data_IF_067394388641
#
_entry.id   IF_067394388641
#
_cell.length_a   1.000
_cell.length_b   1.000
_cell.length_c   1.000
_cell.angle_alpha   90.00
_cell.angle_beta   90.00
_cell.angle_gamma   90.00
#
_symmetry.space_group_name_H-M   'P 1'
#
loop_
_entity.id
_entity.type
_entity.pdbx_description
1 polymer ?
#
# COMPACT_ATOMS: atom_id res chain seq x y z
N UNK A 1 8.80 30.27 3.13
CA UNK A 1 9.50 30.24 4.96
C UNK A 1 11.18 29.80 4.87
N UNK A 2 12.19 28.83 3.82
CA UNK A 2 13.12 28.49 3.39
C UNK A 2 13.83 29.57 2.82
N UNK A 3 13.23 30.21 1.95
CA UNK A 3 14.00 31.64 1.27
C UNK A 3 14.39 32.65 1.65
N UNK A 4 13.81 33.08 2.75
CA UNK A 4 13.31 34.09 4.02
C UNK A 4 14.80 33.87 4.89
N UNK A 5 15.19 32.56 4.65
CA UNK A 5 16.00 32.16 5.96
C UNK A 5 17.16 32.14 5.31
N UNK A 6 17.42 31.72 4.18
CA UNK A 6 18.44 31.76 2.94
C UNK A 6 18.74 33.04 2.94
N UNK A 7 17.94 34.21 2.88
CA UNK A 7 18.50 35.44 2.85
C UNK A 7 18.28 36.12 4.20
N UNK A 8 18.21 35.92 5.07
CA UNK A 8 18.40 36.10 6.43
C UNK A 8 20.08 35.62 6.58
N UNK A 9 20.55 34.73 6.12
CA UNK A 9 21.95 33.53 6.17
C UNK A 9 22.92 34.64 5.47
N UNK A 10 22.35 35.26 3.98
CA UNK A 10 23.20 35.44 3.13
C UNK A 10 23.24 37.25 4.25
N UNK A 11 22.35 37.82 4.32
CA UNK A 11 23.07 39.27 5.30
C UNK A 11 23.36 39.51 6.39
N UNK A 12 23.44 38.30 7.33
CA UNK A 12 24.40 37.99 8.57
C UNK A 12 25.61 37.36 7.99
N UNK A 13 26.17 37.11 6.68
CA UNK A 13 27.16 36.60 6.64
C UNK A 13 28.03 37.74 5.94
N UNK A 14 27.36 38.87 5.66
CA UNK A 14 28.28 40.15 5.60
C UNK A 14 28.85 41.27 6.99
N UNK A 15 28.44 40.65 7.95
CA UNK A 15 28.71 41.25 8.99
C UNK A 15 30.17 40.43 9.62
N UNK A 16 30.57 39.41 9.14
CA UNK A 16 31.63 38.67 9.96
C UNK A 16 32.63 38.55 9.28
N UNK A 17 32.84 40.07 8.64
CA UNK A 17 34.57 40.57 7.53
C UNK A 17 34.94 41.90 8.37
N UNK A 18 35.43 41.26 9.28
CA UNK A 18 36.38 42.68 9.94
C UNK A 18 36.91 42.24 10.67
N UNK A 19 37.89 41.09 9.96
CA UNK A 19 39.44 40.56 11.16
C UNK A 19 40.69 40.93 10.53
N UNK A 20 41.55 41.39 10.48
CA UNK A 20 42.78 41.48 9.40
C UNK A 20 43.19 40.06 9.42
N UNK A 21 43.80 39.89 8.38
CA UNK A 21 44.78 39.34 7.44
C UNK A 21 45.20 37.99 7.67
N UNK A 22 44.79 36.52 7.50
CA UNK A 22 45.05 35.07 7.35
C UNK A 22 44.95 34.26 6.68
N UNK A 23 45.45 34.48 4.90
CA UNK A 23 44.90 33.83 4.39
C UNK A 23 44.84 31.83 4.44
N UNK A 24 45.23 31.66 5.16
CA UNK A 24 44.78 30.03 5.41
C UNK A 24 43.34 29.77 6.39
N UNK A 25 43.29 30.94 6.93
CA UNK A 25 42.04 30.73 7.92
C UNK A 25 40.81 30.70 6.94
N UNK A 26 41.09 31.85 6.18
CA UNK A 26 39.79 32.08 4.87
C UNK A 26 40.15 31.35 3.59
N UNK A 27 40.88 30.43 3.32
CA UNK A 27 41.05 29.18 2.60
C UNK A 27 39.96 27.80 3.05
N UNK A 28 40.41 28.20 4.54
CA UNK A 28 39.96 26.27 5.70
C UNK A 28 38.28 27.24 5.97
N UNK A 29 38.38 27.86 6.00
CA UNK A 29 36.23 28.06 5.85
C UNK A 29 35.78 28.44 4.78
N UNK A 30 36.63 28.85 3.47
CA UNK A 30 35.61 28.52 2.41
C UNK A 30 35.53 26.96 1.85
N UNK A 31 36.56 26.11 2.32
CA UNK A 31 36.60 24.59 1.83
C UNK A 31 35.32 23.75 2.73
N UNK A 32 35.43 24.20 3.91
CA UNK A 32 34.14 24.01 4.83
C UNK A 32 32.59 24.34 4.73
N UNK A 33 33.05 25.19 4.46
CA UNK A 33 31.44 26.03 3.31
C UNK A 33 31.11 25.56 2.30
N UNK A 34 32.25 25.22 1.55
CA UNK A 34 31.71 24.14 -0.04
C UNK A 34 31.68 23.03 0.46
N UNK A 35 32.04 22.10 1.48
CA UNK A 35 31.79 20.54 1.80
C UNK A 35 30.17 20.54 2.34
N UNK A 36 30.15 21.80 3.25
CA UNK A 36 28.93 21.74 3.77
C UNK A 36 27.82 22.13 2.39
N UNK A 37 27.93 22.78 1.62
CA UNK A 37 26.99 23.15 0.64
C UNK A 37 26.94 21.54 0.04
N UNK A 38 27.88 21.09 -0.41
CA UNK A 38 27.79 19.58 -1.89
C UNK A 38 27.59 18.65 -0.44
N UNK A 39 27.52 18.59 0.68
CA UNK A 39 27.04 17.52 1.78
C UNK A 39 25.57 17.94 1.90
N UNK A 40 24.73 19.38 1.93
CA UNK A 40 23.89 19.46 1.75
C UNK A 40 23.14 19.06 0.40
N UNK A 41 23.81 19.37 -0.67
CA UNK A 41 23.31 18.84 -2.20
C UNK A 41 22.99 17.39 -1.85
N UNK A 42 23.89 16.60 -1.65
CA UNK A 42 24.37 15.04 -1.28
C UNK A 42 22.88 14.86 -0.30
N UNK A 43 22.78 15.68 0.63
CA UNK A 43 21.37 14.80 1.13
C UNK A 43 19.80 15.13 0.32
N UNK A 44 20.13 16.59 0.18
CA UNK A 44 18.61 16.62 -0.66
C UNK A 44 18.00 15.86 -2.04
N UNK A 45 19.61 15.17 -2.60
CA UNK A 45 19.47 14.34 -3.95
C UNK A 45 19.20 13.13 -3.64
N UNK A 46 19.64 12.43 -2.33
CA UNK A 46 18.56 11.39 -1.95
C UNK A 46 17.10 11.55 -0.93
N UNK A 47 16.68 12.92 -1.16
CA UNK A 47 15.53 13.36 -0.58
C UNK A 47 13.94 13.13 -1.34
N UNK A 48 14.61 13.10 -2.87
CA UNK A 48 13.73 12.90 -3.97
C UNK A 48 13.23 11.77 -4.49
N UNK A 49 11.90 11.45 -4.12
CA UNK A 49 11.08 10.24 -4.47
C UNK A 49 11.35 10.02 -5.32
N UNK A 50 11.66 8.87 -6.21
CA UNK A 50 12.11 8.18 -7.11
C UNK A 50 10.58 8.15 -7.72
N UNK A 51 10.99 7.98 -9.46
CA UNK A 51 9.41 7.11 -10.33
C UNK A 51 8.93 6.23 -9.92
N UNK A 52 9.96 5.21 -9.32
CA UNK A 52 9.67 3.95 -9.18
C UNK A 52 9.23 3.94 -7.81
N UNK A 53 9.12 5.07 -6.84
CA UNK A 53 8.48 5.23 -5.60
C UNK A 53 7.38 5.64 -6.20
N UNK A 54 6.87 6.68 -6.73
CA UNK A 54 6.05 7.08 -6.96
C UNK A 54 5.07 6.12 -8.34
N UNK A 55 4.87 5.26 -7.85
CA UNK A 55 3.82 4.20 -8.44
C UNK A 55 3.34 3.69 -7.77
N UNK A 56 2.53 4.43 -6.79
CA UNK A 56 1.27 4.00 -6.34
C UNK A 56 1.27 2.34 -5.64
N UNK A 57 -0.24 1.75 -5.67
CA UNK A 57 -0.25 0.29 -5.31
C UNK A 57 0.54 -0.40 -6.64
N UNK A 58 1.22 0.15 -8.07
CA UNK A 58 1.79 -0.20 -8.54
C UNK A 58 3.52 -0.87 -8.52
N UNK A 59 3.30 -0.17 -6.84
CA UNK A 59 5.09 -0.21 -6.59
C UNK A 59 5.12 -1.96 -5.99
N UNK A 60 6.03 -2.36 -6.83
CA UNK A 60 7.13 -3.60 -6.01
C UNK A 60 7.05 -3.74 -4.86
N UNK A 61 6.84 -5.06 -4.52
CA UNK A 61 6.68 -5.24 -2.71
C UNK A 61 8.81 -4.86 -2.12
N UNK A 62 9.08 -4.27 -1.21
CA UNK A 62 9.65 -3.53 -0.53
C UNK A 62 10.00 -4.77 0.72
N UNK A 63 10.96 -5.39 1.15
CA UNK A 63 10.77 -5.71 2.27
C UNK A 63 11.56 -5.15 3.50
N UNK A 64 11.12 -5.47 4.44
CA UNK A 64 11.97 -4.18 5.31
C UNK A 64 13.24 -4.69 5.50
N UNK A 65 14.10 -3.74 5.70
CA UNK A 65 15.60 -4.09 5.37
C UNK A 65 16.13 -4.23 6.91
N UNK A 66 15.36 -3.88 8.05
CA UNK A 66 16.09 -3.95 9.50
C UNK A 66 14.48 -4.99 10.01
N UNK A 67 15.03 -5.99 10.89
CA UNK A 67 14.01 -7.07 11.50
C UNK A 67 13.55 -6.32 12.59
N UNK A 68 12.14 -6.75 12.93
CA UNK A 68 11.46 -5.75 13.92
C UNK A 68 11.68 -6.09 15.42
N UNK A 69 12.53 -4.68 16.03
CA UNK A 69 12.96 -4.68 17.11
C UNK A 69 12.10 -4.20 18.14
N UNK A 70 10.91 -3.92 18.03
CA UNK A 70 9.75 -3.81 19.29
C UNK A 70 10.08 -5.32 20.32
N UNK A 71 10.02 -4.62 21.65
CA UNK A 71 10.41 -6.19 22.62
C UNK A 71 8.67 -6.51 22.87
N UNK A 72 8.81 -7.75 22.79
CA UNK A 72 7.66 -8.47 23.47
C UNK A 72 7.28 -8.30 24.69
N UNK A 73 5.91 -8.06 25.11
CA UNK A 73 5.77 -7.67 26.69
C UNK A 73 6.44 -8.98 27.36
N UNK A 74 6.63 -8.63 28.74
CA UNK A 74 7.24 -9.54 29.71
C UNK A 74 6.21 -10.71 29.72
N UNK A 75 7.21 -11.96 29.82
CA UNK A 75 6.09 -13.53 30.27
C UNK A 75 5.10 -14.01 29.44
N UNK A 76 4.99 -13.15 28.11
CA UNK A 76 4.43 -13.56 27.09
C UNK A 76 5.06 -14.20 25.66
N UNK A 77 4.10 -15.24 24.80
CA UNK A 77 4.63 -15.76 23.62
C UNK A 77 3.57 -15.64 22.48
N UNK A 78 3.86 -15.81 20.94
CA UNK A 78 3.05 -15.46 20.11
C UNK A 78 2.59 -17.22 19.80
N UNK A 79 1.35 -16.96 19.65
CA UNK A 79 0.23 -18.38 19.68
C UNK A 79 -0.25 -18.65 18.41
N UNK A 80 -0.58 -16.92 17.70
CA UNK A 80 -1.39 -17.34 16.54
C UNK A 80 -1.52 -16.11 15.83
N UNK A 81 -1.01 -16.35 14.20
CA UNK A 81 -1.12 -15.28 13.59
C UNK A 81 -2.36 -15.42 12.47
N UNK A 82 -3.06 -13.99 12.26
CA UNK A 82 -4.44 -13.95 11.45
C UNK A 82 -3.24 -12.76 10.22
N UNK A 83 -3.36 -13.46 9.26
CA UNK A 83 -2.86 -12.91 7.80
C UNK A 83 -3.99 -12.41 6.61
N UNK A 84 -3.49 -11.79 6.00
CA UNK A 84 -4.42 -11.02 5.37
C UNK A 84 -3.35 -10.67 4.33
N UNK A 85 -2.76 -10.72 2.60
CA UNK A 85 -1.82 -10.90 1.71
C UNK A 85 -2.80 -10.57 0.50
N UNK A 86 -2.02 -9.41 -0.22
CA UNK A 86 -2.75 -8.97 -1.42
C UNK A 86 -1.48 -10.28 -2.75
N UNK A 87 -2.15 -10.31 -3.69
CA UNK A 87 -1.16 -10.60 -4.56
C UNK A 87 -0.01 -9.92 -4.83
N UNK A 88 0.99 -10.77 -5.00
CA UNK A 88 2.37 -10.36 -5.30
C UNK A 88 2.21 -9.50 -6.83
N UNK A 89 3.64 -9.08 -7.22
CA UNK A 89 3.43 -8.26 -8.58
C UNK A 89 3.44 -9.23 -9.81
N UNK A 90 2.33 -8.93 -10.45
CA UNK A 90 1.54 -8.96 -11.91
C UNK A 90 1.61 -8.44 -12.93
N UNK A 91 1.38 -9.10 -13.87
CA UNK A 91 0.31 -7.88 -15.23
C UNK A 91 -0.36 -7.64 -14.70
N UNK A 92 -0.71 -6.35 -15.41
CA UNK A 92 -1.76 -5.41 -15.58
C UNK A 92 -2.86 -6.47 -15.79
N UNK A 93 -4.08 -5.67 -15.14
CA UNK A 93 -5.64 -6.69 -14.69
C UNK A 93 -5.66 -7.32 -16.09
N UNK A 94 -6.23 -6.32 -17.15
CA UNK A 94 -6.81 -6.90 -18.65
C UNK A 94 -5.83 -6.13 -19.87
N UNK A 95 -5.87 -7.26 -21.02
CA UNK A 95 -5.55 -7.46 -22.33
C UNK A 95 -5.60 -5.80 -22.50
N UNK A 96 -7.19 -5.36 -22.68
CA UNK A 96 -7.61 -3.79 -22.95
C UNK A 96 -6.53 -2.92 -22.81
N UNK A 97 -6.25 -3.19 -21.39
CA UNK A 97 -5.40 -1.63 -20.49
C UNK A 97 -4.05 -1.98 -22.25
N UNK A 98 -3.01 -2.55 -22.17
CA UNK A 98 -2.43 -2.72 -22.96
C UNK A 98 -2.79 -1.97 -24.68
N UNK A 99 -3.75 -2.89 -25.03
CA UNK A 99 -4.54 -2.41 -26.35
C UNK A 99 -4.93 -0.91 -26.19
N UNK A 100 -5.49 -0.76 -25.23
CA UNK A 100 -6.14 0.58 -25.00
C UNK A 100 -5.03 1.57 -25.45
N UNK A 101 -4.08 1.83 -24.41
CA UNK A 101 -2.98 2.55 -24.73
C UNK A 101 -2.41 2.62 -26.15
N UNK A 102 -1.76 1.06 -26.77
CA UNK A 102 -1.10 1.14 -27.96
C UNK A 102 -2.18 1.95 -29.45
N UNK A 103 -3.88 1.94 -28.89
CA UNK A 103 -4.43 2.01 -29.65
C UNK A 103 -4.38 3.46 -30.49
N UNK A 104 -3.76 4.85 -29.32
CA UNK A 104 -3.46 5.66 -29.90
C UNK A 104 -2.09 6.35 -30.48
N UNK A 105 -1.27 5.07 -30.98
CA UNK A 105 -0.06 4.95 -31.92
C UNK A 105 -0.52 4.32 -32.94
N UNK A 106 -1.81 4.52 -33.70
CA UNK A 106 -1.70 3.74 -34.73
C UNK A 106 -1.39 4.43 -36.13
N UNK A 107 -1.28 5.76 -35.79
CA UNK A 107 -1.07 6.73 -37.41
C UNK A 107 0.49 6.66 -36.92
N UNK A 108 1.50 5.89 -37.46
CA UNK A 108 2.73 6.21 -37.61
C UNK A 108 3.47 7.34 -38.37
N UNK A 109 2.50 8.20 -38.93
CA UNK A 109 2.47 9.54 -39.79
C UNK A 109 2.31 10.48 -38.75
N UNK A 110 1.59 10.31 -37.51
CA UNK A 110 1.04 11.25 -36.54
C UNK A 110 2.81 11.43 -35.63
N UNK A 111 3.25 10.56 -35.40
CA UNK A 111 4.59 9.97 -34.35
C UNK A 111 5.61 11.14 -34.59
N UNK A 112 6.35 11.26 -33.43
CA UNK A 112 7.14 11.75 -32.94
C UNK A 112 8.33 11.01 -33.47
N UNK A 113 9.91 11.27 -33.29
CA UNK A 113 11.24 10.20 -32.98
C UNK A 113 10.62 9.10 -31.78
N UNK A 114 10.41 9.90 -30.50
CA UNK A 114 10.06 9.68 -29.37
C UNK A 114 8.86 8.74 -29.25
N UNK A 115 7.58 9.13 -30.38
CA UNK A 115 6.07 8.28 -30.18
C UNK A 115 6.57 7.00 -30.65
N UNK A 116 7.13 7.05 -31.69
CA UNK A 116 7.74 6.00 -32.86
C UNK A 116 8.56 4.60 -31.55
N UNK A 117 9.55 5.53 -30.93
CA UNK A 117 10.11 4.91 -30.16
C UNK A 117 9.56 4.10 -28.65
N UNK A 118 8.17 5.01 -28.10
CA UNK A 118 7.64 4.31 -27.16
C UNK A 118 6.31 3.10 -27.89
N UNK A 119 5.66 3.68 -29.10
CA UNK A 119 5.05 2.82 -29.34
C UNK A 119 6.06 1.37 -29.79
N UNK A 120 7.07 0.90 -30.61
CA UNK A 120 7.91 0.07 -30.36
C UNK A 120 7.86 -0.79 -29.10
N UNK A 121 8.47 -0.03 -27.86
CA UNK A 121 8.04 -0.51 -26.84
C UNK A 121 7.11 -1.34 -26.07
N UNK A 122 5.93 -0.05 -26.56
CA UNK A 122 4.75 -0.76 -25.98
C UNK A 122 3.95 -2.05 -26.92
N UNK A 123 4.00 -2.00 -27.86
CA UNK A 123 3.62 -3.30 -29.14
C UNK A 123 4.42 -4.36 -28.30
N UNK A 124 6.12 -4.43 -27.98
CA UNK A 124 6.49 -5.15 -27.20
C UNK A 124 5.71 -5.80 -25.66
N UNK A 125 5.41 -5.02 -25.05
CA UNK A 125 4.95 -5.41 -23.89
C UNK A 125 3.21 -5.71 -24.12
N UNK A 126 2.65 -5.21 -24.71
CA UNK A 126 1.54 -5.70 -25.25
C UNK A 126 1.65 -7.56 -25.98
N UNK A 127 2.34 -7.67 -26.39
CA UNK A 127 2.62 -9.25 -26.76
C UNK A 127 3.25 -9.77 -25.94
N UNK A 128 4.13 -9.38 -25.09
CA UNK A 128 4.61 -10.30 -24.14
C UNK A 128 3.32 -10.21 -23.01
N UNK A 129 2.26 -9.45 -22.85
CA UNK A 129 1.29 -9.47 -21.68
C UNK A 129 0.35 -10.33 -22.60
N UNK A 130 -0.08 -10.59 -23.78
CA UNK A 130 -0.95 -11.50 -24.60
C UNK A 130 -0.81 -13.01 -23.46
N UNK A 131 -2.19 -13.25 -23.27
CA UNK A 131 -2.56 -14.59 -22.29
C UNK A 131 -1.69 -14.00 -20.87
N UNK A 132 -1.41 -13.46 -20.75
CA UNK A 132 -0.87 -13.30 -19.16
C UNK A 132 -1.14 -12.31 -18.30
N UNK A 133 -2.48 -11.30 -18.77
CA UNK A 133 -2.30 -9.95 -18.34
C UNK A 133 -3.49 -10.66 -16.54
N UNK A 134 -3.10 -9.92 -16.16
CA UNK A 134 -3.76 -10.33 -14.80
C UNK A 134 -3.04 -11.09 -13.64
N UNK A 135 -2.15 -12.05 -14.84
CA UNK A 135 -1.52 -13.42 -14.33
C UNK A 135 -0.52 -12.94 -12.99
N UNK A 136 0.14 -13.41 -12.30
CA UNK A 136 0.99 -13.61 -11.26
C UNK A 136 2.67 -13.52 -11.78
N UNK A 137 3.35 -12.64 -11.76
CA UNK A 137 4.95 -12.55 -12.20
C UNK A 137 6.10 -13.83 -11.47
N UNK A 138 7.14 -13.82 -11.79
CA UNK A 138 7.71 -14.55 -10.89
C UNK A 138 8.72 -14.01 -10.02
N UNK A 139 8.62 -12.52 -10.36
CA UNK A 139 8.74 -11.30 -8.67
C UNK A 139 7.38 -11.78 -7.72
N UNK A 140 6.39 -11.84 -8.23
CA UNK A 140 5.13 -11.64 -7.32
C UNK A 140 5.11 -13.11 -6.63
N UNK A 141 5.93 -14.33 -7.23
CA UNK A 141 5.81 -15.72 -6.54
C UNK A 141 7.02 -15.20 -5.57
N UNK A 142 8.12 -14.97 -6.14
CA UNK A 142 9.13 -14.34 -5.20
C UNK A 142 9.06 -13.56 -3.60
N UNK A 143 7.99 -12.63 -3.86
CA UNK A 143 7.78 -11.73 -2.77
C UNK A 143 6.96 -12.71 -1.94
N UNK A 144 5.79 -13.56 -2.45
CA UNK A 144 4.93 -13.72 -1.77
C UNK A 144 6.32 -15.58 -0.71
N UNK A 145 6.67 -15.93 -1.10
CA UNK A 145 7.61 -16.69 -0.32
C UNK A 145 8.60 -16.40 0.38
N UNK A 146 9.33 -15.25 0.15
CA UNK A 146 9.66 -14.59 1.13
C UNK A 146 9.06 -14.27 2.32
N UNK A 147 7.96 -13.54 1.77
CA UNK A 147 7.12 -13.15 3.30
C UNK A 147 7.01 -14.31 4.13
N UNK A 148 6.53 -15.39 3.38
CA UNK A 148 5.92 -16.81 4.47
C UNK A 148 7.46 -17.03 5.17
N UNK A 149 8.54 -17.12 4.15
CA UNK A 149 10.45 -17.56 5.14
C UNK A 149 10.29 -16.51 6.06
N UNK A 150 10.13 -15.02 6.01
CA UNK A 150 10.21 -14.20 6.84
C UNK A 150 9.18 -14.46 8.31
N UNK A 151 7.94 -14.65 7.83
CA UNK A 151 6.67 -14.88 8.82
C UNK A 151 7.12 -16.13 9.43
N UNK A 152 7.63 -17.44 8.78
CA UNK A 152 8.20 -18.63 10.00
C UNK A 152 9.25 -18.63 10.36
N UNK A 153 10.56 -17.69 10.40
CA UNK A 153 11.38 -17.64 10.81
C UNK A 153 11.45 -16.62 12.11
N UNK A 154 10.35 -15.48 12.24
CA UNK A 154 10.21 -14.55 13.03
C UNK A 154 9.48 -15.25 14.02
N UNK A 155 8.34 -15.97 13.99
CA UNK A 155 7.66 -16.80 14.78
C UNK A 155 7.40 -18.54 14.55
N UNK A 156 8.77 -18.85 15.20
CA UNK A 156 8.94 -20.94 14.70
C UNK A 156 7.74 -21.18 15.96
N UNK A 157 7.64 -20.32 17.26
CA UNK A 157 6.33 -21.67 17.91
C UNK A 157 4.84 -21.67 17.67
N UNK A 158 4.85 -20.58 16.37
CA UNK A 158 3.49 -20.45 15.96
C UNK A 158 3.71 -21.73 14.81
N UNK A 159 4.57 -21.85 14.37
CA UNK A 159 4.76 -22.47 12.93
C UNK A 159 5.08 -24.28 13.65
N UNK A 160 5.33 -24.69 15.00
CA UNK A 160 5.71 -25.47 15.32
C UNK A 160 5.61 -26.87 14.59
N UNK A 161 5.95 -28.08 14.92
CA UNK A 161 5.32 -29.61 14.03
C UNK A 161 4.02 -29.38 14.73
N UNK A 162 3.43 -30.03 13.42
CA UNK A 162 1.72 -30.35 13.64
C UNK A 162 0.68 -29.10 14.02
N UNK A 163 1.06 -27.31 13.68
CA UNK A 163 0.31 -26.69 13.56
C UNK A 163 -0.66 -26.73 12.99
N UNK A 164 -1.65 -26.33 13.01
CA UNK A 164 -2.44 -26.42 12.19
C UNK A 164 -2.88 -24.81 11.35
N UNK A 165 -2.82 -24.94 10.30
CA UNK A 165 -3.04 -23.50 9.49
C UNK A 165 -4.11 -23.49 8.42
N UNK A 166 -5.04 -22.84 8.80
CA UNK A 166 -6.33 -22.41 7.99
C UNK A 166 -5.77 -21.63 6.53
N UNK A 167 -6.20 -21.91 5.42
CA UNK A 167 -5.51 -20.95 4.29
C UNK A 167 -7.13 -20.63 3.30
N UNK A 168 -7.28 -19.65 2.84
CA UNK A 168 -8.11 -19.11 1.96
C UNK A 168 -7.69 -18.10 0.79
N UNK A 169 -7.99 -18.45 0.04
CA UNK A 169 -8.19 -17.16 -1.36
C UNK A 169 -9.32 -16.90 -2.14
N UNK A 170 -9.13 -15.76 -2.63
CA UNK A 170 -9.84 -15.24 -3.59
C UNK A 170 -9.92 -16.29 -5.10
N UNK A 171 -10.79 -16.84 -5.74
CA UNK A 171 -10.92 -17.78 -7.43
C UNK A 171 -9.83 -16.66 -8.10
N UNK A 172 -10.01 -15.44 -7.27
CA UNK A 172 -8.99 -14.94 -8.63
C UNK A 172 -7.31 -15.51 -8.73
N UNK A 173 -7.12 -15.84 -10.11
CA UNK A 173 -5.98 -16.73 -10.18
C UNK A 173 -4.83 -16.39 -9.77
N UNK A 174 -4.07 -14.84 -9.71
CA UNK A 174 -2.79 -14.33 -9.07
C UNK A 174 -2.82 -14.34 -7.32
N UNK A 175 -3.99 -14.71 -6.62
CA UNK A 175 -4.63 -14.90 -5.71
C UNK A 175 -4.59 -16.13 -5.58
N UNK A 176 -4.58 -16.99 -6.23
CA UNK A 176 -4.16 -19.08 -6.32
C UNK A 176 -2.88 -19.09 -6.16
N UNK A 177 -2.13 -18.15 -7.09
CA UNK A 177 -0.79 -18.10 -7.33
C UNK A 177 -0.34 -17.75 -6.18
N UNK A 178 -0.08 -16.91 -5.44
CA UNK A 178 0.45 -16.17 -4.61
C UNK A 178 -0.02 -17.07 -3.28
N UNK A 179 -1.15 -17.64 -2.63
CA UNK A 179 -1.14 -18.56 -2.03
C UNK A 179 0.03 -20.02 -1.86
N UNK A 180 -0.57 -20.58 -3.47
CA UNK A 180 0.61 -21.49 -3.04
C UNK A 180 2.07 -21.30 -3.08
N UNK A 181 2.70 -19.85 -3.81
CA UNK A 181 4.00 -19.05 -3.49
C UNK A 181 4.34 -18.88 -1.79
N UNK A 182 3.19 -18.34 -1.50
CA UNK A 182 3.44 -18.50 -0.01
C UNK A 182 3.53 -20.19 1.41
N UNK A 183 2.80 -20.89 0.49
CA UNK A 183 2.66 -22.29 1.32
C UNK A 183 3.60 -22.85 1.27
N UNK A 184 4.73 -22.51 -0.49
CA UNK A 184 5.73 -23.32 -0.54
C UNK A 184 7.06 -22.25 0.15
N UNK A 185 6.88 -21.19 0.50
CA UNK A 185 7.77 -20.54 1.55
C UNK A 185 7.56 -20.89 2.78
N UNK A 186 6.29 -21.13 3.39
CA UNK A 186 6.53 -21.77 4.94
C UNK A 186 6.99 -23.41 4.74
N UNK A 187 6.52 -24.28 3.72
CA UNK A 187 6.88 -25.43 3.52
C UNK A 187 8.66 -25.53 3.11
N UNK A 188 9.03 -24.82 2.96
CA UNK A 188 10.47 -24.67 2.46
C UNK A 188 11.25 -25.77 3.24
N UNK A 189 12.70 -26.75 2.42
CA UNK A 189 13.71 -27.35 3.03
C UNK A 189 13.63 -27.16 4.69
N UNK A 190 13.78 -28.69 5.31
CA UNK A 190 14.80 -28.66 6.90
C UNK A 190 13.63 -28.38 7.55
N UNK A 191 12.00 -27.82 7.83
CA UNK A 191 11.15 -27.35 8.49
C UNK A 191 10.29 -28.42 8.91
N UNK A 192 9.79 -28.22 10.14
CA UNK A 192 9.13 -29.07 10.42
C UNK A 192 7.28 -29.16 10.37
N UNK A 193 6.80 -30.23 9.74
CA UNK A 193 5.84 -29.83 8.71
C UNK A 193 4.89 -29.27 9.47
N UNK A 194 3.54 -28.73 8.71
CA UNK A 194 2.38 -28.16 9.50
C UNK A 194 1.42 -28.51 8.49
N UNK A 195 0.17 -28.85 9.38
CA UNK A 195 -1.18 -29.40 8.78
C UNK A 195 -1.57 -27.93 8.16
N UNK A 196 -1.82 -27.92 6.97
CA UNK A 196 -2.65 -27.22 5.87
C UNK A 196 -4.05 -27.72 5.48
N UNK A 197 -5.43 -26.78 6.10
CA UNK A 197 -7.03 -26.86 5.92
C UNK A 197 -6.78 -25.59 5.02
N UNK A 198 -6.93 -25.94 3.37
CA UNK A 198 -7.54 -25.20 2.26
C UNK A 198 -8.68 -25.64 2.21
N UNK A 199 -9.60 -24.16 2.13
CA UNK A 199 -10.62 -23.69 1.93
C UNK A 199 -10.83 -23.13 0.80
N UNK A 200 -11.65 -23.70 0.43
CA UNK A 200 -12.06 -23.46 -1.25
C UNK A 200 -13.36 -23.33 -1.96
N UNK A 201 -13.67 -23.04 -0.40
CA UNK A 201 -15.53 -22.49 -0.78
C UNK A 201 -15.47 -21.07 -1.56
N UNK A 202 -16.51 -20.84 -2.35
CA UNK A 202 -17.20 -19.38 -2.72
C UNK A 202 -18.10 -18.76 -1.83
N UNK A 203 -17.93 -19.28 -0.68
CA UNK A 203 -18.31 -18.28 0.39
C UNK A 203 -16.72 -17.32 0.98
N UNK A 204 -15.70 -17.76 1.19
CA UNK A 204 -14.41 -17.09 1.14
C UNK A 204 -14.49 -15.61 0.30
N UNK A 205 -15.10 -16.16 -1.09
CA UNK A 205 -15.05 -14.46 -1.84
C UNK A 205 -15.61 -13.32 -1.19
N UNK A 206 -17.51 -13.73 -0.67
CA UNK A 206 -17.57 -12.82 -0.28
C UNK A 206 -17.24 -11.61 1.24
N UNK A 207 -15.58 -11.90 1.33
CA UNK A 207 -15.33 -11.51 2.48
C UNK A 207 -13.86 -10.94 1.49
N UNK A 208 -13.43 -12.04 0.90
CA UNK A 208 -12.28 -11.26 0.07
C UNK A 208 -12.34 -10.21 -0.92
N UNK A 209 -13.51 -10.58 -1.16
CA UNK A 209 -13.93 -9.23 -2.35
C UNK A 209 -14.75 -8.60 -1.73
N UNK A 210 -15.53 -8.15 -0.44
CA UNK A 210 -16.65 -7.75 -0.56
C UNK A 210 -17.33 -6.53 -1.10
N UNK A 211 -18.31 -6.41 -1.45
CA UNK A 211 -19.02 -5.31 -2.54
C UNK A 211 -20.62 -5.40 -2.66
N UNK A 212 -21.22 -4.16 -2.08
CA UNK A 212 -22.56 -4.31 -1.76
C UNK A 212 -23.46 -3.55 -2.63
N UNK A 213 -24.44 -3.24 -2.67
CA UNK A 213 -25.38 -2.11 -3.20
C UNK A 213 -24.61 -0.78 -3.59
N UNK A 214 -24.63 -0.53 -1.89
CA UNK A 214 -24.21 1.25 -1.40
C UNK A 214 -22.90 1.47 -1.88
N UNK A 215 -21.95 0.23 -2.04
CA UNK A 215 -20.83 0.75 -2.13
C UNK A 215 -20.64 0.46 -3.78
N UNK A 216 -21.27 -0.09 -5.21
CA UNK A 216 -21.43 -0.19 -6.09
C UNK A 216 -21.37 1.04 -6.82
N UNK A 217 -22.48 1.68 -6.08
CA UNK A 217 -23.34 3.44 -6.34
C UNK A 217 -22.10 4.00 -5.80
N UNK A 218 -21.43 4.25 -4.62
CA UNK A 218 -20.62 4.82 -4.55
C UNK A 218 -19.64 5.20 -5.05
N UNK A 219 -19.02 4.02 -5.77
CA UNK A 219 -17.85 4.26 -6.59
C UNK A 219 -18.08 4.12 -8.39
N UNK A 220 -19.90 4.63 -8.30
CA UNK A 220 -19.98 4.98 -10.20
C UNK A 220 -20.49 6.46 -9.93
N UNK A 221 -20.82 7.00 -8.31
CA UNK A 221 -20.46 8.27 -8.38
C UNK A 221 -19.28 9.32 -9.14
N UNK A 222 -19.69 9.94 -10.00
CA UNK A 222 -18.67 10.46 -10.75
C UNK A 222 -17.58 11.79 -9.50
N UNK A 223 -16.56 11.76 -9.26
CA UNK A 223 -15.68 11.96 -8.79
C UNK A 223 -15.04 12.63 -9.29
N UNK A 224 -14.91 14.21 -8.99
CA UNK A 224 -13.72 15.36 -9.51
C UNK A 224 -12.73 14.79 -9.42
N UNK A 225 -11.63 14.30 -10.13
CA UNK A 225 -9.90 14.74 -9.95
C UNK A 225 -9.42 16.20 -10.76
N UNK A 226 -7.99 15.87 -9.78
CA UNK A 226 -7.37 16.96 -10.53
C UNK A 226 -6.99 16.54 -12.07
N UNK A 227 -6.93 18.07 -12.47
CA UNK A 227 -6.38 17.34 -13.98
C UNK A 227 -5.31 17.27 -14.60
N UNK A 228 -4.96 16.36 -15.67
CA UNK A 228 -3.42 16.44 -15.66
C UNK A 228 -3.04 17.45 -16.79
N UNK A 229 -1.62 17.42 -16.23
CA UNK A 229 -1.19 18.28 -17.25
C UNK A 229 -0.34 17.57 -18.42
N UNK A 230 -1.26 17.69 -19.18
CA UNK A 230 -0.93 17.15 -21.07
C UNK A 230 -0.14 17.23 -22.35
N UNK A 231 0.46 18.58 -22.12
CA UNK A 231 0.47 19.21 -22.84
C UNK A 231 1.91 18.69 -23.49
N UNK A 232 3.21 18.76 -22.59
CA UNK A 232 4.31 18.18 -23.27
C UNK A 232 4.22 16.92 -23.26
N UNK A 233 3.53 16.03 -22.65
CA UNK A 233 3.47 14.39 -22.94
C UNK A 233 2.92 14.32 -24.22
N UNK A 234 1.59 14.96 -24.74
CA UNK A 234 1.18 15.16 -25.71
C UNK A 234 2.09 15.64 -27.24
N UNK A 235 2.81 16.97 -26.89
CA UNK A 235 3.85 17.42 -27.85
C UNK A 235 5.11 16.26 -28.00
N UNK A 236 5.16 15.58 -26.92
CA UNK A 236 6.61 14.60 -26.98
C UNK A 236 6.41 13.45 -27.61
N UNK A 237 5.10 12.85 -28.21
CA UNK A 237 4.92 12.18 -28.47
C UNK A 237 4.56 11.83 -29.90
N UNK A 238 3.03 12.79 -29.95
CA UNK A 238 2.77 13.08 -31.43
C UNK A 238 3.18 14.66 -31.95
N UNK A 239 3.10 14.79 -33.55
CA UNK A 239 2.96 15.52 -33.89
C UNK A 239 2.03 16.59 -34.16
N UNK A 240 1.02 16.36 -34.40
CA UNK A 240 -0.36 16.72 -34.34
C UNK A 240 -1.07 16.73 -33.22
N UNK A 241 -1.03 16.86 -32.24
CA UNK A 241 -1.59 16.40 -31.00
C UNK A 241 -3.15 16.62 -30.88
N UNK A 242 -3.99 17.51 -31.99
CA UNK A 242 -5.54 17.44 -32.43
C UNK A 242 -5.91 16.14 -32.37
N UNK A 243 -5.08 14.87 -33.26
CA UNK A 243 -5.49 14.40 -34.04
C UNK A 243 -5.29 13.05 -32.44
N UNK A 244 -5.05 13.56 -31.51
CA UNK A 244 -5.28 12.80 -30.15
C UNK A 244 -6.57 13.07 -29.01
N UNK A 245 -7.74 12.29 -29.34
CA UNK A 245 -8.93 12.53 -28.80
C UNK A 245 -8.59 12.01 -27.22
N UNK A 246 -9.22 12.55 -26.20
CA UNK A 246 -9.06 12.15 -24.69
C UNK A 246 -7.65 11.97 -23.93
N UNK A 247 -6.65 13.13 -24.66
CA UNK A 247 -5.45 13.22 -24.22
C UNK A 247 -5.09 12.71 -22.47
N UNK A 248 -5.64 13.10 -21.46
CA UNK A 248 -5.52 12.78 -20.50
C UNK A 248 -6.11 11.32 -19.81
N UNK A 249 -6.85 10.59 -20.48
CA UNK A 249 -7.11 8.87 -20.38
C UNK A 249 -5.81 8.86 -20.89
N UNK A 250 -5.65 8.73 -22.09
CA UNK A 250 -4.03 8.18 -22.35
C UNK A 250 -3.02 8.52 -21.48
N UNK A 251 -3.24 10.06 -20.92
CA UNK A 251 -1.74 10.03 -19.86
C UNK A 251 -1.74 9.09 -18.71
N UNK A 252 -3.21 9.05 -18.34
CA UNK A 252 -3.45 7.73 -16.89
C UNK A 252 -3.23 6.78 -17.37
N UNK A 253 -3.52 6.63 -18.26
CA UNK A 253 -3.06 4.71 -18.69
C UNK A 253 -2.04 4.40 -18.73
N UNK A 254 -1.12 5.63 -19.71
CA UNK A 254 -0.02 4.82 -19.89
C UNK A 254 0.85 5.12 -18.85
N UNK A 255 0.81 5.76 -17.90
CA UNK A 255 1.30 6.09 -16.36
C UNK A 255 1.44 4.76 -15.71
N UNK A 256 0.29 3.82 -15.88
CA UNK A 256 0.08 2.75 -14.89
C UNK A 256 0.45 1.80 -15.52
N UNK A 257 0.77 1.39 -16.89
CA UNK A 257 1.47 0.33 -17.54
C UNK A 257 2.64 0.61 -17.64
N UNK A 258 3.17 2.17 -17.64
CA UNK A 258 4.74 2.30 -16.92
C UNK A 258 4.97 2.13 -15.68
N UNK A 259 4.15 2.52 -14.61
CA UNK A 259 4.37 2.45 -13.61
C UNK A 259 4.78 0.25 -13.01
N UNK A 260 3.75 0.09 -13.57
CA UNK A 260 3.78 -1.60 -13.36
C UNK A 260 4.64 -1.84 -13.92
N UNK A 261 5.82 -1.27 -14.57
CA UNK A 261 6.82 -2.52 -15.47
C UNK A 261 7.76 -2.64 -14.75
N UNK A 262 8.11 -2.49 -13.35
CA UNK A 262 9.15 -2.94 -12.44
C UNK A 262 8.34 -4.23 -11.52
N UNK A 263 6.92 -4.55 -12.25
CA UNK A 263 6.50 -5.76 -11.42
C UNK A 263 6.30 -6.80 -12.59
N UNK A 264 6.78 -6.74 -14.14
CA UNK A 264 6.91 -7.67 -14.92
C UNK A 264 8.67 -8.04 -15.72
N UNK A 265 8.80 -9.42 -16.14
CA UNK A 265 10.34 -9.67 -16.23
C UNK A 265 10.98 -8.67 -17.75
N UNK A 266 10.84 -7.90 -17.86
CA UNK A 266 10.57 -6.93 -19.45
C UNK A 266 11.82 -5.53 -18.78
N UNK A 267 13.00 -6.00 -19.59
CA UNK A 267 13.66 -4.52 -19.18
C UNK A 267 13.42 -3.34 -19.94
N UNK A 268 12.27 -3.14 -19.93
CA UNK A 268 11.41 -1.89 -20.85
C UNK A 268 10.95 -1.49 -20.08
N UNK A 269 11.51 -0.03 -20.22
CA UNK A 269 11.47 1.46 -19.00
C UNK A 269 10.53 2.26 -20.17
N UNK A 270 9.64 3.61 -19.32
CA UNK A 270 9.31 4.43 -20.50
C UNK A 270 9.19 6.04 -19.41
N UNK A 271 9.72 6.11 -19.25
CA UNK A 271 10.55 6.86 -18.41
C UNK A 271 10.73 9.23 -19.30
N UNK A 272 11.39 8.06 -20.26
CA UNK A 272 11.47 9.02 -21.42
C UNK A 272 9.96 9.58 -21.73
N UNK A 273 8.68 9.10 -21.72
CA UNK A 273 7.78 9.39 -22.11
C UNK A 273 6.95 10.81 -21.33
N UNK A 274 7.37 10.74 -20.20
CA UNK A 274 6.97 11.95 -19.50
C UNK A 274 7.71 12.29 -18.17
N UNK A 275 7.65 14.12 -18.19
CA UNK A 275 8.37 14.88 -17.32
C UNK A 275 7.91 14.36 -15.95
N UNK A 276 8.65 14.79 -14.69
CA UNK A 276 8.59 14.81 -13.55
C UNK A 276 7.57 14.95 -13.14
N UNK A 277 6.88 16.22 -13.39
CA UNK A 277 5.36 17.15 -12.83
C UNK A 277 4.78 16.24 -13.40
N UNK A 278 4.53 15.64 -14.38
CA UNK A 278 3.90 14.92 -15.54
C UNK A 278 3.78 13.47 -14.91
N UNK A 279 4.66 12.77 -14.49
CA UNK A 279 5.05 11.52 -13.78
C UNK A 279 3.84 12.28 -11.92
N UNK A 280 4.25 12.82 -11.38
CA UNK A 280 4.16 13.26 -10.29
C UNK A 280 2.57 13.48 -10.58
N UNK A 281 1.85 13.92 -11.35
CA UNK A 281 0.39 14.74 -11.58
C UNK A 281 0.00 13.12 -11.31
N UNK A 282 0.22 12.20 -12.40
CA UNK A 282 -0.17 10.88 -12.53
C UNK A 282 -0.41 9.89 -11.09
N UNK A 283 0.67 10.24 -10.46
CA UNK A 283 0.49 9.63 -8.76
C UNK A 283 -0.40 9.77 -8.06
N UNK A 284 -0.56 11.50 -7.83
CA UNK A 284 -0.89 12.27 -7.16
C UNK A 284 -2.49 12.20 -7.44
N UNK A 285 -2.81 12.31 -8.42
CA UNK A 285 -4.26 11.69 -9.16
C UNK A 285 -4.45 10.61 -9.07
N UNK A 286 -3.81 9.38 -9.14
CA UNK A 286 -4.40 7.90 -8.66
C UNK A 286 -4.70 7.92 -7.22
N UNK A 287 -3.52 8.30 -6.45
CA UNK A 287 -3.52 8.16 -4.78
C UNK A 287 -4.94 8.81 -4.57
N UNK A 288 -5.10 10.08 -5.01
CA UNK A 288 -6.98 10.86 -4.83
C UNK A 288 -7.52 10.04 -4.91
N UNK A 289 -7.51 9.38 -6.15
CA UNK A 289 -9.07 8.74 -6.41
C UNK A 289 -9.28 7.79 -5.47
N UNK A 290 -7.96 6.53 -5.37
CA UNK A 290 -8.05 5.27 -4.71
C UNK A 290 -8.34 6.04 -2.67
N UNK A 291 -7.43 6.86 -1.84
CA UNK A 291 -7.79 7.86 -1.12
C UNK A 291 -9.79 7.93 -1.20
N UNK A 292 -10.22 8.58 -1.76
CA UNK A 292 -11.60 8.99 -2.08
C UNK A 292 -12.34 7.87 -2.02
N UNK A 293 -12.41 6.85 -3.02
CA UNK A 293 -13.13 5.88 -3.47
C UNK A 293 -12.93 4.66 -2.26
N UNK A 294 -11.57 4.13 -1.73
CA UNK A 294 -11.65 3.06 -1.17
C UNK A 294 -11.14 3.50 0.38
N UNK A 295 -10.67 4.65 0.79
CA UNK A 295 -9.66 5.03 2.14
C UNK A 295 -10.72 5.71 2.83
N UNK A 296 -10.16 6.70 3.77
CA UNK A 296 -10.78 7.50 5.13
C UNK A 296 -11.67 8.51 4.54
N UNK A 297 -11.41 9.07 3.23
CA UNK A 297 -12.05 10.29 2.72
C UNK A 297 -13.83 10.29 3.39
N UNK A 298 -13.88 11.69 4.11
CA UNK A 298 -15.03 11.87 4.54
C UNK A 298 -16.25 11.97 3.71
N UNK A 299 -16.01 12.35 2.18
CA UNK A 299 -16.59 12.00 1.64
C UNK A 299 -17.51 10.84 1.15
N UNK A 300 -16.61 9.91 1.23
CA UNK A 300 -17.66 8.54 1.16
C UNK A 300 -18.17 7.75 3.12
N UNK A 301 -18.23 8.59 3.48
CA UNK A 301 -19.72 8.57 4.82
C UNK A 301 -19.67 7.22 5.03
N UNK A 302 -18.32 6.65 5.26
CA UNK A 302 -17.78 5.60 5.75
C UNK A 302 -18.24 4.28 5.08
N UNK A 303 -18.79 4.21 3.73
CA UNK A 303 -18.67 2.91 3.11
C UNK A 303 -17.98 2.43 2.98
N UNK A 304 -16.44 2.41 2.77
CA UNK A 304 -15.75 1.76 2.68
C UNK A 304 -15.45 0.76 4.01
N UNK A 305 -15.21 1.21 5.57
CA UNK A 305 -15.76 0.52 6.38
C UNK A 305 -16.73 -0.28 6.68
N UNK A 306 -18.11 0.38 6.17
CA UNK A 306 -19.07 -1.07 6.02
C UNK A 306 -18.92 -2.16 5.11
N UNK A 307 -18.47 -1.92 3.48
CA UNK A 307 -18.10 -2.96 2.93
C UNK A 307 -16.98 -3.74 3.64
N UNK A 308 -16.31 -3.64 4.17
CA UNK A 308 -15.21 -4.86 4.52
C UNK A 308 -15.51 -5.20 5.79
N UNK A 309 -17.11 -5.21 6.41
CA UNK A 309 -17.23 -5.36 7.60
C UNK A 309 -17.36 -7.40 7.90
N UNK A 310 -17.71 -7.94 6.66
CA UNK A 310 -17.85 -9.77 6.55
C UNK A 310 -16.19 -10.08 6.59
N UNK A 311 -15.57 -9.20 6.08
CA UNK A 311 -13.64 -9.31 6.18
C UNK A 311 -13.42 -9.48 7.96
N UNK A 312 -13.62 -8.53 8.53
CA UNK A 312 -13.42 -8.07 9.32
C UNK A 312 -14.25 -9.33 10.67
N UNK A 313 -15.15 -9.81 10.58
CA UNK A 313 -16.17 -10.68 11.31
C UNK A 313 -15.83 -11.95 10.90
N UNK A 314 -14.78 -12.54 9.88
CA UNK A 314 -14.05 -13.59 9.67
C UNK A 314 -12.50 -13.63 10.60
N UNK A 315 -12.39 -12.43 10.35
CA UNK A 315 -10.70 -12.25 11.49
C UNK A 315 -10.95 -12.25 12.83
N UNK A 316 -12.43 -11.71 13.18
CA UNK A 316 -12.53 -12.24 14.81
C UNK A 316 -13.06 -13.73 14.79
N UNK A 317 -13.94 -14.37 14.48
CA UNK A 317 -14.33 -15.79 14.35
C UNK A 317 -13.29 -16.60 13.95
N UNK A 318 -12.34 -16.65 13.47
CA UNK A 318 -11.02 -17.54 13.52
C UNK A 318 -10.05 -17.21 14.55
N UNK A 319 -10.13 -15.90 14.89
CA UNK A 319 -9.30 -15.74 16.24
C UNK A 319 -10.10 -16.36 17.49
N UNK A 320 -11.62 -16.31 17.46
CA UNK A 320 -12.11 -17.22 18.53
C UNK A 320 -11.57 -18.59 18.08
N UNK A 321 -11.75 -19.43 17.14
CA UNK A 321 -11.11 -20.54 17.17
C UNK A 321 -9.21 -20.68 18.06
N UNK A 322 -8.63 -20.10 17.45
CA UNK A 322 -7.32 -19.98 17.80
C UNK A 322 -7.53 -20.01 19.36
N UNK A 323 -8.05 -19.07 19.84
CA UNK A 323 -7.86 -18.35 20.96
C UNK A 323 -8.69 -20.29 22.29
N UNK A 324 -9.14 -21.07 20.99
CA UNK A 324 -9.76 -22.76 22.21
C UNK A 324 -8.39 -23.47 21.45
N UNK A 325 -7.45 -23.04 21.07
CA UNK A 325 -6.11 -24.31 20.76
C UNK A 325 -6.30 -24.65 19.69
N UNK A 326 -7.12 -24.42 18.57
CA UNK A 326 -7.02 -25.34 16.97
C UNK A 326 -6.72 -24.83 16.10
N UNK A 327 -5.91 -23.92 16.05
CA UNK A 327 -5.41 -23.08 14.73
C UNK A 327 -4.34 -22.21 15.02
N UNK A 328 -2.90 -22.33 15.00
CA UNK A 328 -2.37 -21.35 15.00
C UNK A 328 -2.14 -20.27 13.73
N UNK A 329 -2.22 -20.71 12.65
CA UNK A 329 -2.32 -19.60 11.87
C UNK A 329 -3.81 -19.44 10.63
N UNK A 330 -3.97 -18.36 10.36
CA UNK A 330 -4.70 -18.22 9.14
C UNK A 330 -4.67 -17.53 8.23
N UNK A 331 -4.19 -17.36 7.45
CA UNK A 331 -3.55 -16.89 5.80
C UNK A 331 -5.07 -16.97 4.88
N UNK A 332 -4.91 -15.37 4.57
CA UNK A 332 -5.85 -14.83 3.51
C UNK A 332 -5.36 -14.36 2.48
N UNK A 333 -5.88 -14.62 0.98
CA UNK A 333 -4.89 -14.07 0.06
C UNK A 333 -5.96 -13.80 -1.00
N UNK A 334 -6.56 -11.97 -1.33
CA UNK A 334 -7.41 -11.00 -1.32
C UNK A 334 -6.93 -10.19 -2.33
N UNK A 335 -7.68 -8.99 -2.16
CA UNK A 335 -7.21 -7.51 -3.34
C UNK A 335 -6.49 -6.72 -2.64
N UNK A 336 -6.34 -6.07 -3.18
CA UNK A 336 -6.00 -4.61 -2.33
C UNK A 336 -6.52 -3.92 -2.25
N UNK A 337 -7.83 -3.72 -2.38
CA UNK A 337 -9.18 -2.83 -2.10
C UNK A 337 -9.45 -3.15 -1.12
N UNK A 338 -9.71 -4.58 -1.08
CA UNK A 338 -10.25 -4.91 0.80
C UNK A 338 -9.26 -4.93 1.72
N UNK A 339 -8.00 -4.91 1.58
CA UNK A 339 -7.33 -4.65 2.49
C UNK A 339 -7.11 -3.39 2.94
N UNK A 340 -7.26 -2.15 1.89
CA UNK A 340 -6.78 -1.07 2.48
C UNK A 340 -8.32 -0.49 3.20
N UNK A 341 -9.52 -1.42 2.54
CA UNK A 341 -10.68 -1.00 3.23
C UNK A 341 -10.78 -1.85 4.34
N UNK A 342 -10.02 -2.56 5.14
CA UNK A 342 -10.09 -3.54 6.34
C UNK A 342 -8.73 -2.36 6.86
N UNK A 343 -7.69 -1.42 6.33
CA UNK A 343 -7.21 -0.42 6.96
C UNK A 343 -7.62 0.53 7.80
N UNK A 344 -8.81 1.22 6.83
CA UNK A 344 -9.70 2.12 7.24
C UNK A 344 -10.88 2.17 8.30
N UNK A 345 -11.11 0.62 8.48
CA UNK A 345 -12.04 -0.11 9.60
C UNK A 345 -11.29 0.47 10.81
N UNK A 346 -10.27 -0.69 10.48
CA UNK A 346 -8.95 -0.62 11.87
C UNK A 346 -8.63 0.79 12.39
N UNK A 347 -8.81 1.89 11.82
CA UNK A 347 -8.40 3.24 12.15
C UNK A 347 -6.72 3.32 12.60
N UNK A 348 -5.87 2.50 11.66
CA UNK A 348 -4.16 2.86 11.61
C UNK A 348 -3.91 4.43 11.84
N UNK A 349 -2.70 4.12 12.24
CA UNK A 349 -1.68 5.67 12.14
C UNK A 349 -1.19 6.01 10.62
N UNK A 350 -1.38 4.77 9.72
CA UNK A 350 -1.19 4.95 8.06
C UNK A 350 -2.02 5.69 7.42
N UNK A 351 -2.80 5.71 7.65
CA UNK A 351 -4.35 6.34 6.90
C UNK A 351 -5.00 7.61 7.81
N UNK A 352 -5.54 8.58 6.92
CA UNK A 352 -5.67 9.64 7.57
C UNK A 352 -6.99 10.05 6.78
N UNK A 353 -7.95 10.51 7.23
CA UNK A 353 -9.24 11.68 6.77
C UNK A 353 -8.22 12.79 5.89
N UNK A 354 -7.49 13.24 6.01
CA UNK A 354 -7.07 13.97 4.93
C UNK A 354 -6.14 12.96 3.98
N UNK A 355 -5.94 13.81 2.94
CA UNK A 355 -5.14 13.15 1.69
C UNK A 355 -3.91 13.34 1.80
N UNK A 356 -3.15 12.29 1.43
CA UNK A 356 -1.83 11.78 1.71
C UNK A 356 -1.63 10.65 0.58
N UNK A 357 -0.27 11.52 -0.17
CA UNK A 357 0.47 9.89 -1.74
C UNK A 357 1.46 9.42 -0.51
N UNK A 358 0.36 8.12 -0.58
CA UNK A 358 1.39 6.90 0.09
C UNK A 358 1.41 5.67 0.21
N UNK A 359 0.09 5.67 -0.99
CA UNK A 359 -0.06 4.02 -1.16
C UNK A 359 0.83 2.84 -1.58
N UNK A 360 1.99 3.64 -1.99
CA UNK A 360 3.20 2.79 -2.03
C UNK A 360 3.94 2.19 -1.05
N UNK A 361 3.27 2.56 0.30
CA UNK A 361 3.72 2.10 1.75
C UNK A 361 2.80 1.57 2.07
N UNK A 362 1.25 1.50 1.65
CA UNK A 362 0.37 1.18 2.58
C UNK A 362 -0.22 -0.37 1.59
N UNK A 363 -0.27 0.02 0.53
CA UNK A 363 -0.85 -1.22 -0.60
C UNK A 363 0.24 -1.04 -1.66
N UNK A 364 1.61 -1.53 -1.37
CA UNK A 364 2.07 -2.09 -2.79
C UNK A 364 2.14 -3.75 -2.84
N UNK A 365 2.40 -4.01 -4.11
CA UNK A 365 1.93 -5.25 -4.73
C UNK A 365 2.85 -6.19 -3.21
N UNK A 366 2.35 -7.56 -3.45
CA UNK A 366 2.42 -8.20 -1.85
C UNK A 366 2.12 -7.56 -0.58
N UNK A 367 1.51 -6.41 -0.96
CA UNK A 367 0.92 -6.16 0.56
C UNK A 367 0.25 -7.11 1.85
N UNK A 368 0.62 -7.17 2.88
CA UNK A 368 0.29 -8.11 3.97
C UNK A 368 -0.16 -7.05 4.88
N UNK A 369 -1.15 -7.55 5.68
CA UNK A 369 -2.01 -6.89 6.84
C UNK A 369 -1.14 -8.31 8.18
N UNK A 370 -0.23 -8.34 9.56
CA UNK A 370 -0.37 -9.86 10.11
C UNK A 370 -0.90 -9.20 11.33
N UNK A 371 -1.44 -9.75 12.29
CA UNK A 371 -2.02 -9.49 13.42
C UNK A 371 -1.60 -10.69 14.43
N UNK A 372 -0.43 -10.49 15.36
CA UNK A 372 0.17 -11.53 15.99
C UNK A 372 -0.11 -11.90 17.33
N UNK A 373 -0.91 -12.53 17.68
CA UNK A 373 -1.47 -12.56 19.10
C UNK A 373 -0.52 -13.46 19.94
N UNK A 374 -0.52 -13.24 21.36
CA UNK A 374 0.31 -13.40 22.16
C UNK A 374 -0.54 -13.62 23.49
N UNK A 375 -0.34 -14.47 24.37
CA UNK A 375 -0.48 -15.03 25.59
C UNK A 375 0.67 -15.31 26.47
N UNK A 376 0.20 -15.68 27.96
CA UNK A 376 0.96 -15.75 28.85
C UNK A 376 1.27 -16.97 28.65
N UNK A 377 2.51 -17.27 29.14
CA UNK A 377 3.52 -18.76 28.97
C UNK A 377 2.90 -19.65 29.69
N UNK A 378 2.16 -19.13 30.83
CA UNK A 378 1.52 -20.36 31.77
C UNK A 378 0.38 -20.83 31.00
N UNK A 379 -0.27 -19.76 29.81
CA UNK A 379 -1.87 -20.01 29.33
C UNK A 379 -1.57 -20.54 28.10
N UNK A 380 -0.52 -21.66 27.48
CA UNK A 380 0.02 -21.77 25.96
C UNK A 380 -0.97 -23.39 26.26
N UNK A 381 -1.88 -23.41 25.26
CA UNK A 381 -2.57 -24.47 25.27
C UNK A 381 -4.01 -24.77 25.55
N UNK A 382 -3.91 -23.68 26.90
CA UNK A 382 -5.56 -23.66 27.03
C UNK A 382 -6.13 -22.65 26.76
N UNK A 383 -7.79 -23.13 26.86
CA UNK A 383 -9.02 -21.73 26.40
C UNK A 383 -8.58 -20.41 26.90
N UNK A 384 -8.57 -19.69 25.76
CA UNK A 384 -8.27 -18.19 26.27
C UNK A 384 -9.45 -17.21 25.98
N UNK A 385 -9.78 -16.24 26.77
CA UNK A 385 -10.72 -14.90 27.06
C UNK A 385 -9.63 -14.14 25.91
N UNK A 386 -10.69 -13.05 25.12
CA UNK A 386 -10.12 -11.64 24.23
C UNK A 386 -9.24 -10.99 25.43
N UNK A 387 -9.48 -10.91 27.22
CA UNK A 387 -8.71 -10.40 28.06
C UNK A 387 -7.49 -11.18 28.28
N UNK A 388 -7.36 -12.09 27.90
CA UNK A 388 -6.17 -13.08 28.01
C UNK A 388 -5.16 -12.77 27.06
N UNK A 389 -5.58 -12.02 26.04
CA UNK A 389 -4.62 -11.86 25.02
C UNK A 389 -3.98 -10.49 24.46
N UNK A 390 -2.78 -10.45 24.11
CA UNK A 390 -2.51 -9.42 23.37
C UNK A 390 -2.45 -9.41 22.18
N UNK A 391 -2.49 -8.06 20.95
CA UNK A 391 -1.83 -8.48 19.88
C UNK A 391 -1.24 -7.08 19.19
N UNK A 392 -0.09 -7.52 18.10
CA UNK A 392 0.76 -6.77 17.77
C UNK A 392 0.10 -6.75 16.26
N UNK A 393 0.03 -5.19 15.49
CA UNK A 393 -0.14 -5.49 13.74
C UNK A 393 1.12 -5.02 13.41
N UNK A 394 1.18 -5.25 12.06
CA UNK A 394 2.23 -5.25 10.97
C UNK A 394 1.71 -5.23 9.51
N UNK A 395 2.34 -4.13 9.21
CA UNK A 395 1.63 -3.22 7.84
C UNK A 395 2.87 -3.84 7.15
N UNK A 396 2.67 -4.79 5.71
CA UNK A 396 4.13 -4.76 5.13
C UNK A 396 4.84 -4.99 6.13
N UNK A 397 5.58 -6.07 7.13
CA UNK A 397 6.09 -6.79 7.95
C UNK A 397 6.58 -5.45 9.10
N UNK A 398 6.00 -4.18 9.06
CA UNK A 398 6.14 -3.23 10.00
C UNK A 398 5.35 -2.82 10.99
N UNK A 399 5.76 -2.78 12.17
CA UNK A 399 4.89 -2.03 12.97
C UNK A 399 3.77 -0.89 12.48
N UNK A 400 2.62 -1.73 12.76
CA UNK A 400 1.61 -0.55 12.87
C UNK A 400 0.93 -0.45 14.02
N UNK A 401 0.08 0.95 14.27
CA UNK A 401 -0.49 1.28 15.41
C UNK A 401 -2.23 1.45 15.29
N UNK A 402 -2.68 1.48 16.00
CA UNK A 402 -4.40 2.39 16.31
C UNK A 402 -4.37 3.25 16.91
N UNK A 403 -5.20 4.08 15.93
CA UNK A 403 -5.40 5.03 16.84
C UNK A 403 -6.25 5.33 17.50
N UNK A 404 -6.18 5.99 18.76
CA UNK A 404 -7.19 6.07 19.52
C UNK A 404 -7.31 4.71 20.53
N UNK A 405 -6.54 4.03 20.82
CA UNK A 405 -6.36 2.59 21.54
C UNK A 405 -5.83 2.36 22.54
N UNK A 406 -6.01 2.50 23.79
CA UNK A 406 -5.19 2.37 24.72
C UNK A 406 -4.13 0.86 24.78
N UNK A 407 -2.83 1.10 24.34
CA UNK A 407 -2.35 0.06 24.56
C UNK A 407 -1.38 -0.47 25.91
N UNK A 408 -0.80 -1.56 25.87
CA UNK A 408 -0.18 -2.30 27.25
C UNK A 408 1.31 -2.15 27.41
N UNK A 409 1.98 -1.65 26.53
CA UNK A 409 3.48 -1.94 26.45
C UNK A 409 4.00 -0.23 26.20
N UNK A 410 4.98 0.00 26.68
CA UNK A 410 6.10 0.59 26.74
C UNK A 410 7.07 0.56 25.90
N UNK A 411 7.10 0.82 24.51
CA UNK A 411 8.64 1.20 23.85
C UNK A 411 10.01 1.32 24.59
N UNK A 412 11.69 1.06 24.45
CA UNK A 412 12.25 1.93 24.84
C UNK A 412 12.73 3.09 24.33
N UNK A 413 11.64 4.00 23.43
CA UNK A 413 11.49 5.13 23.18
C UNK A 413 10.92 5.58 23.80
N UNK A 414 10.12 5.04 24.83
CA UNK A 414 9.17 5.87 25.71
C UNK A 414 7.59 6.14 24.92
N UNK A 415 7.72 5.75 23.72
CA UNK A 415 5.93 5.51 23.13
C UNK A 415 5.62 4.80 23.43
N UNK A 416 4.25 4.07 23.41
CA UNK A 416 3.46 3.10 23.17
C UNK A 416 2.15 2.83 22.14
N UNK A 417 1.69 1.73 22.11
CA UNK A 417 0.97 1.67 20.71
C UNK A 417 1.25 0.38 19.70
N UNK A 418 2.17 -0.21 20.59
CA UNK A 418 2.28 -1.73 20.10
C UNK A 418 1.66 -2.79 20.39
N UNK A 419 1.32 -3.39 20.79
CA UNK A 419 0.60 -4.05 21.53
C UNK A 419 -0.42 -3.78 22.34
N UNK A 420 -2.14 -4.42 22.02
CA UNK A 420 -2.84 -3.77 22.74
C UNK A 420 -3.59 -5.24 23.14
N UNK A 421 -4.94 -5.36 24.66
CA UNK A 421 -5.84 -6.39 24.68
C UNK A 421 -6.81 -6.48 23.38
N UNK A 422 -6.72 -8.01 22.71
CA UNK A 422 -7.88 -8.38 22.10
C UNK A 422 -9.01 -7.79 22.11
N UNK A 423 -9.57 -7.75 23.78
CA UNK A 423 -10.81 -7.70 23.75
C UNK A 423 -11.02 -5.48 23.74
N UNK A 424 -10.07 -4.96 23.88
CA UNK A 424 -10.17 -3.22 23.45
C UNK A 424 -9.93 -3.41 22.22
N UNK A 425 -9.46 -4.06 21.17
CA UNK A 425 -9.22 -3.90 19.52
C UNK A 425 -10.74 -4.43 19.23
N UNK A 426 -11.52 -5.41 19.66
CA UNK A 426 -12.81 -5.84 19.21
C UNK A 426 -13.80 -4.86 19.77
N UNK A 427 -13.66 -4.26 21.02
CA UNK A 427 -14.88 -2.92 21.24
C UNK A 427 -14.65 -1.96 20.59
N UNK A 428 -13.30 -1.27 20.08
CA UNK A 428 -12.84 0.14 19.03
C UNK A 428 -13.50 -0.67 17.97
N UNK A 429 -13.03 -1.72 17.10
CA UNK A 429 -13.35 -1.61 16.02
C UNK A 429 -15.11 -1.90 15.90
N UNK A 430 -15.65 -2.39 16.35
CA UNK A 430 -17.01 -2.23 17.10
C UNK A 430 -17.39 -0.70 17.21
N UNK A 431 -17.00 0.02 17.97
CA UNK A 431 -17.48 1.49 17.76
C UNK A 431 -17.33 2.28 16.48
N UNK A 432 -15.88 1.47 15.77
CA UNK A 432 -15.92 2.22 14.54
C UNK A 432 -17.13 2.16 13.55
N UNK A 433 -17.78 0.28 13.24
CA UNK A 433 -18.51 0.21 12.82
C UNK A 433 -19.73 0.79 12.82
N UNK A 434 -20.33 0.76 13.72
CA UNK A 434 -21.52 1.49 14.52
C UNK A 434 -21.23 3.03 14.54
N UNK A 435 -19.91 3.84 14.23
CA UNK A 435 -19.61 5.30 13.90
C UNK A 435 -20.64 5.16 12.22
N UNK A 436 -19.65 4.12 11.50
CA UNK A 436 -19.33 4.15 10.22
C UNK A 436 -21.03 4.03 9.83
N UNK A 437 -21.94 2.89 10.61
CA UNK A 437 -23.32 2.58 10.28
C UNK A 437 -24.26 3.58 10.90
N UNK A 438 -23.72 4.49 11.58
CA UNK A 438 -25.04 5.75 11.76
C UNK A 438 -24.81 7.01 10.34
N UNK A 439 -23.23 7.07 10.25
CA UNK A 439 -23.42 7.97 9.40
C UNK A 439 -23.75 7.11 7.46
N UNK A 440 -23.85 6.15 7.69
CA UNK A 440 -24.74 5.83 6.38
C UNK A 440 -26.36 5.81 6.28
N UNK A 441 -26.73 5.64 7.59
CA UNK A 441 -27.98 5.84 7.76
C UNK A 441 -28.85 7.48 7.65
N UNK A 442 -27.93 8.18 8.01
CA UNK A 442 -27.69 9.81 7.68
C UNK A 442 -27.49 9.96 6.06
N UNK A 443 -26.95 9.47 5.75
CA UNK A 443 -26.65 9.69 4.00
C UNK A 443 -27.90 9.16 3.01
N UNK A 444 -28.70 8.28 3.63
CA UNK A 444 -29.70 7.71 2.66
C UNK A 444 -30.85 8.38 3.17
N UNK A 445 -31.25 8.62 4.24
CA UNK A 445 -32.55 9.86 5.29
C UNK A 445 -31.97 11.12 4.85
N UNK A 446 -31.18 11.58 4.75
CA UNK A 446 -30.51 12.76 4.10
C UNK A 446 -29.33 13.35 2.65
N UNK A 447 -29.78 12.14 1.54
CA UNK A 447 -29.03 12.49 0.61
C UNK A 447 -28.58 14.22 0.36
N UNK A 448 -27.22 14.10 0.36
CA UNK A 448 -26.61 15.67 0.41
C UNK A 448 -27.19 16.30 -1.34
N UNK A 449 -28.22 17.18 -1.28
CA UNK A 449 -28.34 17.45 -2.38
C UNK A 449 -26.96 18.81 -2.61
N UNK A 450 -26.50 17.83 -4.10
CA UNK A 450 -24.98 18.68 -4.51
C UNK A 450 -25.21 20.37 -4.57
N UNK A 451 -24.36 20.64 -3.30
CA UNK A 451 -24.73 22.18 -3.42
C UNK A 451 -23.78 22.72 -3.90
N UNK A 452 -24.30 22.74 -5.45
CA UNK A 452 -23.78 23.18 -6.51
C UNK A 452 -24.84 24.33 -7.02
N UNK A 453 -24.81 25.62 -6.46
CA UNK A 453 -25.79 26.55 -6.77
C UNK A 453 -25.72 28.03 -4.92
N UNK A 454 -25.53 28.80 -5.52
CA UNK A 454 -25.50 30.24 -4.93
C UNK A 454 -24.93 30.23 -3.09
N UNK A 455 -23.78 30.86 -3.11
CA UNK A 455 -23.59 32.06 -2.33
C UNK A 455 -22.92 33.45 -2.86
N UNK A 456 -23.36 33.54 -3.89
CA UNK A 456 -23.18 35.09 -4.25
C UNK A 456 -23.67 36.35 -3.15
N UNK A 457 -22.69 36.66 -2.14
CA UNK A 457 -22.63 37.80 -1.98
C UNK A 457 -21.22 38.69 -1.53
#
# INVERSE_FOLDING_TARGET
>A
MVFRLFMLFLQHSKQFVDVKNNKGKQMRTKRIVLLMVCGLMAICSHAQTTRAQMSGPFCAYVPPQVADTLPVPEGTVPFYISHYGRPGSRWLMYQAQYDGVLSFFFNPNNLTKLGRSVAKRLTKVAQAAHGKAGLLTPLGEQQQREIAQRMRQNYPTVFRSSATVHVYASPAERCQQSKMAFIAGLNAANRAPIALLLHNDSIAFSWLAPTNAEFKAWKARPHKLPTLPTAHFLTALFRDTTQVNRGERLMHEFYKLAADMQNVPLKIRFDDAFDDDEWRACYEQYNWGMWLVHGQAPDNQGVAQRVVAPLWQQIVDEAAQALQGKVAATLRFGHDTSLYHLLALLGTDKLSDEHANALEQIIPMAANLQIVFYCRREQVGKPLSPDDVLVKFLLNQRPMRLSKVGSEDVAPDGKTGYYYRWSRVLAYVAKRLAAANAQGRWAMAYPLVGTAGQLQH
#
